data_IF_016652393569
#
_entry.id   IF_016652393569
#
_cell.length_a   1.000
_cell.length_b   1.000
_cell.length_c   1.000
_cell.angle_alpha   90.00
_cell.angle_beta   90.00
_cell.angle_gamma   90.00
#
_symmetry.space_group_name_H-M   'P 1'
#
loop_
_entity.id
_entity.type
_entity.pdbx_description
1 polymer ?
#
# COMPACT_ATOMS: atom_id res chain seq x y z
N UNK A 1 31.74 -2.16 -26.25
CA UNK A 1 31.14 -2.93 -25.21
C UNK A 1 29.38 -2.79 -25.48
N UNK A 2 28.86 -4.24 -25.60
CA UNK A 2 28.07 -4.77 -26.16
C UNK A 2 26.82 -4.32 -25.24
N UNK A 3 25.72 -3.34 -25.60
CA UNK A 3 24.77 -3.04 -25.02
C UNK A 3 23.89 -3.61 -24.76
N UNK A 4 23.94 -4.10 -23.38
CA UNK A 4 23.34 -5.13 -22.59
C UNK A 4 21.81 -4.50 -22.61
N UNK A 5 20.36 -4.75 -23.71
CA UNK A 5 19.17 -4.61 -23.23
C UNK A 5 18.71 -5.30 -22.05
N UNK A 6 18.19 -4.68 -21.39
CA UNK A 6 17.78 -5.04 -19.98
C UNK A 6 16.66 -5.56 -20.54
N UNK A 7 16.32 -6.95 -19.35
CA UNK A 7 14.99 -7.63 -19.78
C UNK A 7 13.65 -7.21 -18.59
N UNK A 8 12.72 -7.58 -19.57
CA UNK A 8 11.78 -7.82 -18.20
C UNK A 8 12.04 -7.93 -17.08
N UNK A 9 12.80 -9.14 -16.62
CA UNK A 9 13.00 -10.02 -15.80
C UNK A 9 14.06 -8.76 -14.90
N UNK A 10 15.03 -8.49 -15.63
CA UNK A 10 16.15 -7.19 -15.03
C UNK A 10 15.05 -5.94 -14.39
N UNK A 11 14.14 -5.61 -15.23
CA UNK A 11 13.30 -4.56 -14.77
C UNK A 11 12.68 -4.87 -13.31
N UNK A 12 11.67 -6.27 -13.55
CA UNK A 12 10.94 -6.35 -12.15
C UNK A 12 11.98 -6.76 -10.99
N UNK A 13 13.32 -7.54 -11.16
CA UNK A 13 14.19 -7.06 -10.22
C UNK A 13 14.60 -5.80 -9.68
N UNK A 14 15.05 -4.76 -10.41
CA UNK A 14 14.88 -3.59 -10.08
C UNK A 14 13.89 -3.04 -9.48
N UNK A 15 12.59 -2.98 -9.91
CA UNK A 15 11.10 -2.24 -8.87
C UNK A 15 11.08 -3.26 -7.68
N UNK A 16 11.47 -4.50 -7.25
CA UNK A 16 11.33 -5.08 -5.96
C UNK A 16 12.65 -4.38 -5.51
N UNK A 17 13.82 -4.31 -5.80
CA UNK A 17 14.63 -3.91 -4.96
C UNK A 17 14.21 -2.19 -4.52
N UNK A 18 13.64 -1.92 -5.00
CA UNK A 18 13.45 -0.05 -4.48
C UNK A 18 12.98 -0.35 -3.81
N UNK A 19 11.30 -0.67 -4.10
CA UNK A 19 10.14 -0.55 -3.34
C UNK A 19 10.86 -1.22 -1.82
N UNK A 20 11.87 -2.27 -2.14
CA UNK A 20 12.38 -2.74 -0.06
C UNK A 20 13.08 -1.53 0.12
N UNK A 21 13.70 -0.66 -0.72
CA UNK A 21 14.84 0.40 -0.23
C UNK A 21 13.64 1.24 0.24
N UNK A 22 12.57 1.58 -0.04
CA UNK A 22 11.57 2.64 -0.09
C UNK A 22 11.40 2.45 1.58
N UNK A 23 10.27 1.20 1.56
CA UNK A 23 9.65 0.31 2.74
C UNK A 23 10.57 0.55 3.86
N UNK A 24 12.21 0.17 3.90
CA UNK A 24 13.08 0.36 4.98
C UNK A 24 13.04 2.00 5.16
N UNK A 25 13.36 2.49 4.19
CA UNK A 25 13.53 3.86 4.89
C UNK A 25 12.61 4.61 5.09
N UNK A 26 11.52 4.63 4.68
CA UNK A 26 9.98 5.01 5.39
C UNK A 26 10.16 4.19 6.83
N UNK A 27 10.09 2.76 7.15
CA UNK A 27 9.84 2.22 8.25
C UNK A 27 11.50 2.96 9.62
N UNK A 28 12.43 3.28 8.89
CA UNK A 28 13.76 4.10 9.56
C UNK A 28 12.98 5.17 10.36
N UNK A 29 12.31 5.62 9.64
CA UNK A 29 11.96 7.60 9.61
C UNK A 29 10.70 7.24 10.27
N UNK A 30 10.33 6.69 10.03
CA UNK A 30 8.69 6.29 11.40
C UNK A 30 9.01 5.88 12.34
N UNK A 31 9.86 4.73 12.34
CA UNK A 31 10.01 3.82 14.00
C UNK A 31 9.41 2.49 13.51
N UNK A 32 10.03 1.51 14.00
CA UNK A 32 9.84 0.08 13.83
C UNK A 32 8.31 -0.50 14.23
N UNK A 33 7.25 0.29 14.97
CA UNK A 33 6.25 0.24 15.38
C UNK A 33 5.15 1.78 15.03
N UNK A 34 4.77 0.72 13.88
CA UNK A 34 3.71 1.95 12.45
C UNK A 34 2.17 1.53 13.06
N UNK A 35 1.62 2.19 13.91
CA UNK A 35 0.07 2.54 14.02
C UNK A 35 -0.66 3.16 13.50
N UNK A 36 -1.88 3.44 13.65
CA UNK A 36 -2.69 4.28 12.88
C UNK A 36 -2.49 5.61 12.91
N UNK A 37 -1.77 6.04 14.00
CA UNK A 37 -2.05 7.96 13.68
C UNK A 37 -0.03 7.73 12.81
N UNK A 38 0.55 6.93 13.36
CA UNK A 38 2.15 6.89 12.16
C UNK A 38 1.73 6.50 11.09
N UNK A 39 1.04 5.78 10.11
CA UNK A 39 0.57 5.14 9.23
C UNK A 39 -0.46 6.81 8.41
N UNK A 40 -1.30 7.19 9.23
CA UNK A 40 -1.92 8.16 8.75
C UNK A 40 -1.32 9.71 8.62
N UNK A 41 -0.65 9.91 9.51
CA UNK A 41 0.93 11.15 8.87
C UNK A 41 1.84 10.82 7.86
N UNK A 42 1.92 9.27 7.30
CA UNK A 42 2.40 9.03 6.29
C UNK A 42 2.17 9.19 5.16
N UNK A 43 0.64 9.39 5.20
CA UNK A 43 -0.15 9.72 3.87
C UNK A 43 -0.26 11.23 2.99
N UNK A 44 0.34 12.29 4.44
CA UNK A 44 0.97 13.38 4.03
C UNK A 44 2.12 13.37 3.82
N UNK A 45 3.24 12.61 3.85
CA UNK A 45 4.57 12.79 3.39
C UNK A 45 4.83 12.31 2.13
N UNK A 46 5.66 13.06 1.27
CA UNK A 46 5.75 12.87 -0.20
C UNK A 46 6.51 12.47 -0.17
N UNK A 47 8.26 12.07 0.41
CA UNK A 47 8.88 11.17 0.14
C UNK A 47 8.26 9.66 0.44
N UNK A 48 7.27 9.14 1.26
CA UNK A 48 6.70 8.00 1.20
C UNK A 48 5.68 7.63 0.39
N UNK A 49 4.55 8.72 0.36
CA UNK A 49 3.60 8.53 -0.41
C UNK A 49 3.67 9.56 -1.59
N UNK A 50 3.64 9.17 -2.64
CA UNK A 50 4.13 10.62 -3.92
C UNK A 50 3.19 11.44 -4.04
N UNK A 51 2.31 11.33 -4.15
CA UNK A 51 0.50 11.74 -4.58
C UNK A 51 -0.41 12.01 -3.52
N UNK A 52 -1.05 13.46 -3.30
CA UNK A 52 -1.98 13.86 -2.15
C UNK A 52 -3.10 12.71 -1.77
N UNK A 53 -2.85 11.95 -1.04
CA UNK A 53 -3.97 10.70 -0.37
C UNK A 53 -4.78 10.92 0.65
N UNK A 54 -6.13 11.12 0.54
CA UNK A 54 -7.50 11.27 1.59
C UNK A 54 -7.36 9.66 1.98
N UNK A 55 -8.22 9.72 3.17
CA UNK A 55 -8.62 8.19 3.69
C UNK A 55 -9.82 8.56 3.78
N UNK A 56 -11.00 7.65 3.92
CA UNK A 56 -12.27 7.96 3.15
C UNK A 56 -12.87 6.12 4.16
N UNK A 57 -13.46 6.14 4.85
CA UNK A 57 -14.45 5.10 5.81
C UNK A 57 -15.72 5.07 5.12
N UNK A 58 -15.61 4.50 3.62
CA UNK A 58 -17.29 4.65 3.19
C UNK A 58 -16.65 3.01 1.73
N UNK A 59 -17.76 2.40 1.78
CA UNK A 59 -17.48 0.81 1.38
C UNK A 59 -17.71 1.49 -0.36
N UNK A 60 -19.10 2.41 -0.71
CA UNK A 60 -19.86 2.72 -2.00
C UNK A 60 -18.37 2.85 -3.24
N UNK A 61 -17.30 2.86 -3.10
CA UNK A 61 -16.60 2.51 -4.18
C UNK A 61 -15.35 1.09 -4.19
N UNK A 62 -15.73 0.27 -2.80
CA UNK A 62 -15.58 -0.99 -3.06
C UNK A 62 -16.28 -2.27 -3.66
N UNK A 63 -15.42 -3.13 -4.28
CA UNK A 63 -16.26 -4.27 -4.85
C UNK A 63 -16.37 -5.48 -3.98
N UNK A 64 -17.03 -6.23 -4.11
CA UNK A 64 -17.63 -7.28 -3.14
C UNK A 64 -16.04 -8.52 -3.00
N UNK A 65 -15.16 -8.15 -1.51
CA UNK A 65 -14.25 -8.82 -1.05
C UNK A 65 -13.33 -7.79 -1.16
N UNK A 66 -13.45 -6.92 -1.41
CA UNK A 66 -12.25 -5.54 -0.91
C UNK A 66 -12.48 -4.94 -0.16
N UNK A 67 -11.53 -4.49 0.44
CA UNK A 67 -11.24 -4.55 1.76
C UNK A 67 -11.11 -2.71 1.60
N UNK A 68 -9.81 -2.05 0.60
CA UNK A 68 -9.75 -0.83 0.63
C UNK A 68 -9.56 -0.61 -1.25
N UNK A 69 -9.69 0.45 -1.69
CA UNK A 69 -9.38 0.83 -2.98
C UNK A 69 -8.86 2.00 -2.90
N UNK A 70 -7.60 2.38 -3.98
CA UNK A 70 -7.24 3.70 -3.83
C UNK A 70 -7.66 4.24 -5.07
N UNK A 71 -8.90 4.75 -5.03
CA UNK A 71 -9.38 5.74 -6.40
C UNK A 71 -8.71 7.09 -6.39
N UNK A 72 -8.30 7.06 -7.69
CA UNK A 72 -7.74 8.61 -8.91
C UNK A 72 -8.60 10.07 -8.39
N UNK A 73 -8.34 11.00 -8.13
CA UNK A 73 -9.21 11.98 -8.11
C UNK A 73 -9.54 12.81 -9.15
N UNK A 74 -8.45 12.59 -10.28
CA UNK A 74 -8.66 13.11 -11.61
C UNK A 74 -7.82 11.86 -12.35
N UNK A 75 -7.20 12.71 -13.89
CA UNK A 75 -6.66 12.11 -14.60
C UNK A 75 -5.47 11.90 -14.84
N UNK A 76 -5.00 12.56 -13.64
CA UNK A 76 -3.47 12.73 -13.38
C UNK A 76 -3.08 12.63 -11.72
N UNK A 77 -1.99 11.26 -11.94
CA UNK A 77 -1.75 10.80 -10.34
C UNK A 77 -1.90 12.46 -9.58
N UNK A 78 -1.36 13.49 -10.46
CA UNK A 78 -1.39 14.29 -9.32
C UNK A 78 -1.96 15.47 -8.92
N UNK A 79 -3.41 14.83 -8.83
CA UNK A 79 -4.80 15.50 -8.79
C UNK A 79 -5.24 14.60 -7.43
N UNK A 80 -4.49 13.45 -7.20
CA UNK A 80 -4.11 12.87 -5.89
C UNK A 80 -5.39 11.77 -5.90
N UNK A 81 -5.64 11.28 -4.57
CA UNK A 81 -6.03 9.50 -4.22
C UNK A 81 -7.22 10.17 -3.34
N UNK A 82 -8.44 9.54 -3.54
CA UNK A 82 -9.37 8.94 -2.38
C UNK A 82 -8.77 7.22 -1.82
N UNK A 83 -8.17 6.98 -0.60
CA UNK A 83 -8.36 5.91 0.00
C UNK A 83 -9.34 5.60 0.86
N UNK A 84 -10.23 4.65 -0.14
CA UNK A 84 -11.80 3.83 0.45
C UNK A 84 -11.07 3.08 1.50
N UNK A 85 -11.36 2.83 2.83
CA UNK A 85 -11.12 1.70 3.26
C UNK A 85 -12.73 1.45 3.58
N UNK A 86 -12.93 0.24 4.03
CA UNK A 86 -14.41 -0.27 4.06
C UNK A 86 -14.85 0.28 5.62
N UNK A 87 -16.39 0.65 6.16
CA UNK A 87 -16.36 1.36 7.30
C UNK A 87 -16.32 0.10 8.26
N UNK A 88 -16.14 -1.48 8.47
CA UNK A 88 -15.97 -2.01 9.44
C UNK A 88 -14.53 -1.53 10.10
N UNK A 89 -13.39 -1.10 9.17
CA UNK A 89 -12.83 -0.88 9.88
C UNK A 89 -12.30 0.43 10.88
N UNK A 90 -13.27 1.27 10.78
CA UNK A 90 -13.26 2.56 11.24
C UNK A 90 -12.98 2.46 12.66
N UNK A 91 -13.35 1.48 13.21
CA UNK A 91 -13.38 1.60 14.80
C UNK A 91 -11.83 0.18 15.00
N UNK A 92 -11.41 -0.17 13.95
CA UNK A 92 -10.17 -1.28 13.88
C UNK A 92 -8.77 -0.41 13.75
N UNK A 93 -8.09 0.62 15.02
CA UNK A 93 -6.88 1.48 14.55
C UNK A 93 -5.70 0.70 14.12
N UNK A 94 -5.79 -1.04 14.74
CA UNK A 94 -4.71 -1.73 15.24
C UNK A 94 -4.77 -2.26 13.53
N UNK A 95 -5.64 -2.70 12.81
CA UNK A 95 -5.78 -3.07 11.18
C UNK A 95 -5.42 -2.22 9.70
N UNK A 96 -5.70 -0.34 10.41
CA UNK A 96 -5.01 0.48 9.47
C UNK A 96 -3.78 0.69 8.94
N UNK A 97 -2.58 0.22 9.74
CA UNK A 97 -1.31 -0.27 9.04
C UNK A 97 -1.00 -1.21 8.29
N UNK A 98 -1.64 -1.86 8.33
CA UNK A 98 -1.61 -3.17 7.17
C UNK A 98 -2.67 -3.33 5.89
N UNK A 99 -3.45 -2.37 5.80
CA UNK A 99 -4.67 -1.68 4.83
C UNK A 99 -4.01 -0.80 4.20
N UNK A 100 -3.46 -0.36 4.69
CA UNK A 100 -3.20 1.24 3.76
C UNK A 100 -1.50 1.20 3.59
N UNK A 101 -0.69 0.23 4.19
CA UNK A 101 0.66 0.22 3.76
C UNK A 101 0.62 -0.56 2.03
N UNK A 102 -0.67 -1.91 2.10
CA UNK A 102 -1.01 -2.01 1.01
C UNK A 102 -0.98 -1.26 -0.50
N UNK A 103 -1.62 -0.28 0.02
CA UNK A 103 -2.03 0.63 -1.39
C UNK A 103 -0.59 1.64 -1.55
N UNK A 104 0.21 1.64 -0.62
CA UNK A 104 1.20 2.88 -0.92
C UNK A 104 2.21 2.48 -2.16
N UNK A 105 2.52 1.01 -2.98
CA UNK A 105 2.87 0.77 -3.68
C UNK A 105 2.11 1.44 -5.34
N UNK A 106 0.89 1.33 -5.08
CA UNK A 106 -0.20 1.40 -5.70
C UNK A 106 -0.33 2.74 -6.01
N UNK A 107 -0.83 3.42 -5.35
CA UNK A 107 -0.46 5.04 -5.20
C UNK A 107 1.08 5.82 -5.82
N UNK A 108 1.96 5.25 -5.47
CA UNK A 108 3.44 5.86 -6.16
C UNK A 108 3.77 5.38 -7.37
N UNK A 109 3.38 4.23 -8.14
CA UNK A 109 3.70 3.65 -9.19
C UNK A 109 2.47 3.05 -10.17
N UNK A 110 1.24 3.13 -9.39
CA UNK A 110 0.62 2.27 -10.77
C UNK A 110 0.20 0.92 -10.78
N UNK A 111 -1.18 0.88 -10.94
CA UNK A 111 -1.35 -0.70 -10.28
C UNK A 111 -1.39 -1.53 -11.82
N UNK A 112 -0.86 -0.64 -13.22
CA UNK A 112 -0.31 -1.61 -14.57
C UNK A 112 1.65 -1.51 -14.17
N UNK A 113 2.15 -0.89 -13.11
CA UNK A 113 3.75 -1.41 -13.02
C UNK A 113 3.89 -2.13 -11.26
N UNK A 114 2.90 -2.19 -10.70
CA UNK A 114 3.30 -3.23 -9.06
C UNK A 114 2.22 -4.12 -9.27
N UNK A 115 2.58 -5.44 -8.93
CA UNK A 115 1.54 -6.63 -8.83
C UNK A 115 1.61 -6.80 -7.47
N UNK A 116 0.38 -7.40 -6.95
CA UNK A 116 0.59 -8.03 -5.60
C UNK A 116 1.49 -8.79 -4.76
N UNK A 117 2.22 -8.97 -5.53
CA UNK A 117 3.57 -9.60 -4.76
C UNK A 117 4.68 -8.49 -4.36
N UNK A 118 4.78 -6.69 -5.07
CA UNK A 118 5.43 -5.97 -4.88
C UNK A 118 4.30 -5.23 -4.14
N UNK A 119 3.22 -5.34 -3.80
CA UNK A 119 2.29 -4.28 -2.73
C UNK A 119 2.68 -5.59 -1.53
N UNK A 120 2.35 -6.38 -1.39
CA UNK A 120 2.51 -7.66 -0.21
C UNK A 120 4.17 -6.95 0.73
N UNK A 121 5.73 -7.49 -0.53
CA UNK A 121 6.44 -7.05 -0.05
C UNK A 121 6.78 -5.55 0.25
N UNK A 122 6.34 -4.69 -0.22
CA UNK A 122 6.27 -3.69 0.65
C UNK A 122 5.41 -3.26 2.02
N UNK A 123 4.26 -3.86 1.82
CA UNK A 123 4.21 -3.86 3.37
C UNK A 123 4.74 -4.58 4.14
N UNK A 124 5.24 -5.75 4.19
CA UNK A 124 5.69 -6.48 5.00
C UNK A 124 6.78 -5.74 5.60
N UNK A 125 7.62 -5.63 4.48
CA UNK A 125 8.92 -4.54 4.84
C UNK A 125 8.89 -3.17 5.42
N UNK A 126 7.76 -2.96 5.30
CA UNK A 126 7.04 -1.60 6.29
C UNK A 126 6.86 -1.88 7.74
N UNK A 127 6.16 -2.44 7.79
CA UNK A 127 5.65 -2.94 8.77
C UNK A 127 6.48 -4.24 9.80
N UNK A 128 7.77 -4.52 9.08
CA UNK A 128 8.44 -5.29 9.71
C UNK A 128 8.04 -6.92 9.80
N UNK A 129 7.37 -7.16 9.45
CA UNK A 129 6.54 -8.65 9.28
C UNK A 129 7.27 -9.53 8.11
N UNK A 130 7.22 -10.85 8.24
CA UNK A 130 7.47 -11.26 7.07
C UNK A 130 6.55 -11.57 6.22
N UNK A 131 6.76 -11.75 4.61
CA UNK A 131 5.27 -11.70 3.66
C UNK A 131 4.34 -12.58 3.66
N UNK A 132 4.49 -13.48 4.47
CA UNK A 132 3.36 -14.27 4.79
C UNK A 132 2.46 -14.48 5.51
N UNK A 133 2.90 -13.66 6.91
CA UNK A 133 3.09 -13.23 7.64
C UNK A 133 1.64 -11.47 7.38
N UNK A 134 2.23 -10.88 6.50
CA UNK A 134 1.40 -9.71 6.41
C UNK A 134 0.22 -10.15 5.24
N UNK A 135 0.64 -11.06 4.16
CA UNK A 135 -0.47 -11.71 3.37
C UNK A 135 -1.82 -12.29 4.19
N UNK A 136 -1.64 -13.34 5.24
CA UNK A 136 -1.87 -13.82 6.08
C UNK A 136 -3.34 -12.87 6.58
N UNK A 137 -2.84 -11.60 7.57
CA UNK A 137 -3.42 -11.10 8.16
C UNK A 137 -4.44 -10.26 7.39
N UNK A 138 -3.73 -10.22 6.05
CA UNK A 138 -4.75 -9.09 4.75
C UNK A 138 -5.81 -10.00 4.78
N UNK A 139 -5.76 -11.38 4.81
CA UNK A 139 -6.65 -12.47 4.12
C UNK A 139 -7.31 -12.34 5.42
N UNK A 140 -7.10 -12.91 7.14
CA UNK A 140 -8.04 -12.21 7.65
C UNK A 140 -8.79 -11.30 7.93
N UNK A 141 -7.95 -10.04 7.80
CA UNK A 141 -9.14 -8.62 7.53
C UNK A 141 -10.16 -9.09 6.76
N UNK A 142 -9.97 -9.10 5.31
CA UNK A 142 -10.66 -9.24 4.72
C UNK A 142 -12.19 -10.25 4.83
N UNK A 143 -11.61 -11.28 5.50
CA UNK A 143 -12.47 -12.27 5.69
C UNK A 143 -13.13 -11.99 6.80
N UNK A 144 -12.98 -10.85 7.80
CA UNK A 144 -13.86 -10.47 8.84
C UNK A 144 -14.89 -9.67 8.88
N UNK A 145 -14.95 -9.14 7.55
CA UNK A 145 -15.77 -8.32 6.83
C UNK A 145 -17.00 -8.74 6.63
N UNK A 146 -18.36 -8.78 7.59
CA UNK A 146 -18.96 -9.10 7.18
C UNK A 146 -19.75 -9.23 5.98
N UNK A 147 -20.61 -10.17 5.34
CA UNK A 147 -21.31 -10.60 4.10
C UNK A 147 -22.42 -9.42 4.23
N UNK A 148 -22.92 -8.14 3.35
CA UNK A 148 -23.78 -7.84 3.28
C UNK A 148 -25.19 -8.55 3.12
#
# INVERSE_FOLDING_TARGET
>A
MPDRKLTEEDGRRSLAEHIVEKANAARLKYGLYIDADVISRMLDDREVVRYPTGLRFDAEALQKGEFAFAQPLGSQPSEGFCLFVHPWFENQPEALPLLIAYHIPVINYGDTVVTREETELYGATLLGLEIEQYYQALCELADSIPSS
#
